data_IF_235552089338
#
_entry.id   IF_235552089338
#
_cell.length_a   1.000
_cell.length_b   1.000
_cell.length_c   1.000
_cell.angle_alpha   90.00
_cell.angle_beta   90.00
_cell.angle_gamma   90.00
#
_symmetry.space_group_name_H-M   'P 1'
#
loop_
_entity.id
_entity.type
_entity.pdbx_description
1 polymer ?
#
# COMPACT_ATOMS: atom_id res chain seq x y z
N UNK A 1 16.21 12.12 45.07
CA UNK A 1 15.81 12.62 43.75
C UNK A 1 15.91 11.41 42.70
N UNK A 2 14.69 11.07 41.99
CA UNK A 2 14.48 10.15 40.95
C UNK A 2 15.53 10.42 39.83
N UNK A 3 15.90 9.65 39.13
CA UNK A 3 16.58 10.25 37.57
C UNK A 3 15.65 10.06 36.84
N UNK A 4 14.79 11.12 36.28
CA UNK A 4 14.23 11.02 35.25
C UNK A 4 14.72 10.78 33.93
N UNK A 5 15.43 10.05 33.68
CA UNK A 5 15.72 8.90 32.56
C UNK A 5 14.79 9.87 31.23
N UNK A 6 15.74 10.28 29.99
CA UNK A 6 15.01 11.58 29.50
C UNK A 6 14.50 10.38 28.60
N UNK A 7 13.81 9.46 28.44
CA UNK A 7 13.36 8.71 27.28
C UNK A 7 12.82 9.18 26.79
N UNK A 8 13.11 9.22 25.25
CA UNK A 8 12.62 9.96 24.18
C UNK A 8 11.18 10.10 24.22
N UNK A 9 10.34 10.92 23.64
CA UNK A 9 8.84 10.70 23.81
C UNK A 9 8.67 9.46 23.08
N UNK A 10 9.51 8.74 21.74
CA UNK A 10 9.04 7.93 21.39
C UNK A 10 9.10 6.56 22.16
N UNK A 11 9.98 6.41 22.93
CA UNK A 11 10.43 5.47 24.18
C UNK A 11 9.26 5.46 25.22
N UNK A 12 8.38 6.03 25.18
CA UNK A 12 7.79 6.04 26.38
C UNK A 12 6.70 4.62 26.67
N UNK A 13 6.90 4.18 27.96
CA UNK A 13 6.10 2.59 27.84
C UNK A 13 6.88 1.66 27.20
N UNK A 14 8.21 1.30 26.62
CA UNK A 14 8.55 0.59 26.20
C UNK A 14 10.02 0.60 27.47
N UNK A 15 9.88 -0.98 27.83
CA UNK A 15 10.66 -1.77 28.79
C UNK A 15 12.08 -2.30 28.07
N UNK A 16 11.89 -2.94 26.90
CA UNK A 16 13.10 -3.31 25.90
C UNK A 16 12.85 -2.97 25.02
N UNK A 17 14.14 -2.08 24.29
CA UNK A 17 14.54 -1.27 23.41
C UNK A 17 14.44 -2.33 21.91
N UNK A 18 15.38 -3.10 22.80
CA UNK A 18 15.70 -4.04 21.02
C UNK A 18 14.45 -4.56 20.59
N UNK A 19 13.48 -5.52 21.62
CA UNK A 19 12.48 -5.64 21.30
C UNK A 19 11.69 -4.90 20.49
N UNK A 20 11.63 -3.84 20.91
CA UNK A 20 10.34 -2.65 20.22
C UNK A 20 10.80 -2.31 18.90
N UNK A 21 12.12 -2.43 18.33
CA UNK A 21 12.93 -1.97 17.37
C UNK A 21 13.02 -3.85 16.21
N UNK A 22 13.14 -4.60 16.82
CA UNK A 22 12.39 -5.82 16.19
C UNK A 22 10.96 -5.63 15.74
N UNK A 23 10.15 -5.22 16.61
CA UNK A 23 8.83 -5.31 16.28
C UNK A 23 8.26 -4.23 15.09
N UNK A 24 8.91 -3.59 15.40
CA UNK A 24 8.81 -2.42 13.88
C UNK A 24 9.63 -2.64 12.53
N UNK A 25 10.77 -3.81 12.58
CA UNK A 25 11.23 -4.06 11.55
C UNK A 25 10.56 -5.21 11.02
N UNK A 26 10.23 -6.25 11.90
CA UNK A 26 9.28 -6.85 11.11
C UNK A 26 7.80 -6.15 10.55
N UNK A 27 7.51 -5.46 10.98
CA UNK A 27 6.10 -4.89 10.65
C UNK A 27 6.46 -4.01 9.43
N UNK A 28 7.58 -3.64 9.20
CA UNK A 28 8.47 -3.15 8.01
C UNK A 28 8.60 -4.08 6.94
N UNK A 29 9.14 -5.31 7.45
CA UNK A 29 9.10 -6.39 6.43
C UNK A 29 7.73 -7.02 5.70
N UNK A 30 6.25 -6.94 6.55
CA UNK A 30 5.13 -6.97 6.18
C UNK A 30 4.51 -5.79 5.50
N UNK A 31 5.02 -4.51 5.71
CA UNK A 31 4.76 -3.77 4.64
C UNK A 31 5.57 -4.28 3.27
N UNK A 32 6.76 -4.06 3.41
CA UNK A 32 7.74 -4.29 2.04
C UNK A 32 6.82 -5.56 1.09
N UNK A 33 6.65 -7.07 1.72
CA UNK A 33 6.33 -7.82 1.25
C UNK A 33 4.97 -7.36 0.69
N UNK A 34 3.70 -7.32 1.40
CA UNK A 34 2.75 -6.71 0.94
C UNK A 34 2.29 -5.95 -0.59
N UNK A 35 3.25 -4.93 -0.18
CA UNK A 35 3.51 -4.18 -1.20
C UNK A 35 4.06 -4.74 -2.31
N UNK A 36 5.13 -5.43 -2.82
CA UNK A 36 5.43 -6.39 -3.71
C UNK A 36 4.77 -6.80 -4.06
N UNK A 37 4.33 -7.69 -3.43
CA UNK A 37 2.92 -9.37 -3.40
C UNK A 37 2.02 -8.01 -4.24
N UNK A 38 1.49 -6.99 -3.76
CA UNK A 38 -0.01 -6.51 -5.05
C UNK A 38 0.65 -5.91 -5.73
N UNK A 39 2.24 -5.51 -6.11
CA UNK A 39 2.23 -4.66 -6.96
C UNK A 39 2.04 -6.23 -8.53
N UNK A 40 3.08 -7.02 -8.16
CA UNK A 40 3.28 -7.78 -8.95
C UNK A 40 1.95 -8.90 -9.50
N UNK A 41 0.80 -8.91 -8.43
CA UNK A 41 -0.03 -9.79 -8.65
C UNK A 41 -1.01 -9.02 -9.89
N UNK A 42 -0.82 -7.42 -9.27
CA UNK A 42 -1.99 -6.23 -10.11
C UNK A 42 -1.03 -6.24 -11.97
N UNK A 43 0.33 -6.28 -11.54
CA UNK A 43 0.93 -6.42 -13.22
C UNK A 43 0.85 -7.96 -13.91
N UNK A 44 1.00 -8.86 -13.09
CA UNK A 44 0.51 -10.15 -13.85
C UNK A 44 -0.12 -10.54 -14.39
N UNK A 45 -1.70 -10.02 -13.60
CA UNK A 45 -3.12 -9.94 -13.67
C UNK A 45 -3.58 -9.25 -15.13
N UNK A 46 -3.17 -7.88 -15.21
CA UNK A 46 -3.02 -7.12 -16.29
C UNK A 46 -2.15 -7.28 -17.68
N UNK A 47 -1.06 -8.55 -17.29
CA UNK A 47 -0.26 -8.77 -18.45
C UNK A 47 -1.03 -9.80 -18.88
N UNK A 48 -1.79 -10.87 -18.14
CA UNK A 48 -2.32 -12.40 -18.15
C UNK A 48 -3.49 -11.75 -19.45
N UNK A 49 -4.51 -10.89 -18.85
CA UNK A 49 -5.37 -10.05 -19.68
C UNK A 49 -5.32 -9.60 -20.62
N UNK A 50 -4.48 -9.15 -20.82
CA UNK A 50 -3.78 -8.41 -22.21
C UNK A 50 -3.71 -9.72 -23.27
N UNK A 51 -2.61 -10.21 -22.92
CA UNK A 51 -1.96 -11.62 -24.04
C UNK A 51 -3.54 -12.40 -24.22
N UNK A 52 -4.63 -12.56 -22.88
CA UNK A 52 -5.84 -13.52 -23.47
C UNK A 52 -6.36 -12.85 -24.41
N UNK A 53 -6.24 -11.52 -24.88
CA UNK A 53 -7.05 -11.07 -25.72
C UNK A 53 -6.28 -10.43 -26.93
N UNK A 54 -5.59 -11.02 -26.84
CA UNK A 54 -4.51 -11.38 -28.12
C UNK A 54 -3.77 -9.88 -28.45
N UNK A 55 -3.73 -8.96 -27.37
CA UNK A 55 -2.15 -8.28 -27.72
C UNK A 55 -1.30 -9.01 -26.85
N UNK A 56 -0.28 -8.26 -27.87
CA UNK A 56 1.05 -8.97 -27.79
C UNK A 56 1.91 -7.69 -27.66
N UNK A 57 1.88 -6.61 -26.52
CA UNK A 57 2.25 -5.82 -25.95
C UNK A 57 4.20 -5.93 -26.18
N UNK A 58 4.59 -5.69 -26.83
CA UNK A 58 6.12 -5.08 -26.85
C UNK A 58 6.01 -4.09 -26.18
N UNK A 59 6.56 -4.04 -24.82
CA UNK A 59 6.30 -2.77 -23.85
C UNK A 59 6.57 -1.45 -23.87
N UNK A 60 5.87 -0.96 -24.60
CA UNK A 60 5.73 0.00 -25.20
C UNK A 60 4.16 1.09 -25.13
N UNK A 61 3.86 1.57 -24.08
CA UNK A 61 2.63 2.24 -24.27
C UNK A 61 2.63 3.42 -24.75
N UNK A 62 3.00 3.48 -26.02
CA UNK A 62 2.78 4.37 -27.05
C UNK A 62 1.66 4.45 -27.69
N UNK A 63 0.77 5.53 -27.48
CA UNK A 63 -0.18 6.20 -28.15
C UNK A 63 -1.64 5.93 -27.29
N UNK A 64 -2.23 6.18 -26.62
CA UNK A 64 -3.51 6.39 -26.03
C UNK A 64 -4.31 6.81 -27.19
N UNK A 65 -3.91 7.87 -28.17
CA UNK A 65 -4.64 8.03 -29.09
C UNK A 65 -4.97 6.92 -30.08
N UNK A 66 -3.77 5.87 -30.66
CA UNK A 66 -4.41 4.70 -31.15
C UNK A 66 -5.29 3.69 -30.64
N UNK A 67 -5.92 3.95 -29.57
CA UNK A 67 -7.19 3.15 -28.98
C UNK A 67 -8.68 4.27 -29.15
N UNK A 68 -8.48 4.93 -29.76
CA UNK A 68 -9.43 5.92 -30.20
C UNK A 68 -9.48 5.40 -31.82
N UNK A 69 -10.07 3.91 -32.16
CA UNK A 69 -9.77 4.01 -33.60
C UNK A 69 -9.84 2.34 -33.54
N UNK A 70 -9.50 1.27 -33.00
CA UNK A 70 -9.90 0.34 -32.56
C UNK A 70 -10.46 -0.69 -32.66
N UNK A 71 -11.07 -0.67 -34.13
CA UNK A 71 -13.04 -1.45 -33.70
C UNK A 71 -12.54 -2.81 -33.05
N UNK A 72 -12.55 -3.12 -32.59
CA UNK A 72 -12.42 -4.88 -32.37
C UNK A 72 -12.67 -5.60 -31.33
N UNK A 73 -12.47 -4.39 -29.95
CA UNK A 73 -12.46 -4.81 -28.58
C UNK A 73 -13.75 -4.31 -28.04
N UNK A 74 -14.57 -4.77 -27.21
CA UNK A 74 -15.48 -4.76 -26.47
C UNK A 74 -15.45 -3.59 -25.04
N UNK A 75 -15.68 -3.01 -24.86
CA UNK A 75 -16.06 -2.23 -23.25
C UNK A 75 -15.41 -3.38 -22.16
N UNK A 76 -15.84 -4.33 -22.06
CA UNK A 76 -15.87 -5.25 -21.00
C UNK A 76 -14.09 -5.82 -21.16
N UNK A 77 -13.72 -5.61 -22.28
CA UNK A 77 -12.18 -6.69 -22.44
C UNK A 77 -11.40 -5.32 -21.98
N UNK A 78 -11.53 -4.36 -22.13
CA UNK A 78 -10.60 -3.00 -22.22
C UNK A 78 -11.16 -2.27 -20.09
N UNK A 79 -11.99 -2.20 -19.88
CA UNK A 79 -12.52 -2.45 -18.49
C UNK A 79 -11.26 -3.57 -17.55
N UNK A 80 -11.07 -4.52 -18.11
CA UNK A 80 -10.50 -5.75 -17.62
C UNK A 80 -9.10 -6.08 -17.80
N UNK A 81 -8.47 -5.01 -18.46
CA UNK A 81 -7.06 -4.87 -18.45
C UNK A 81 -6.77 -3.76 -17.90
N UNK A 82 -7.38 -2.17 -17.84
CA UNK A 82 -7.05 -1.06 -17.50
C UNK A 82 -7.35 -0.81 -15.76
N UNK A 83 -8.57 -1.62 -15.82
CA UNK A 83 -9.56 -1.29 -14.27
C UNK A 83 -8.93 -2.61 -13.25
N UNK A 84 -8.34 -3.56 -13.81
CA UNK A 84 -8.13 -4.78 -13.19
C UNK A 84 -6.73 -4.69 -11.82
N UNK A 85 -6.13 -3.98 -12.16
CA UNK A 85 -5.25 -2.95 -11.15
C UNK A 85 -5.74 -2.34 -10.14
N UNK A 86 -6.15 -1.12 -10.36
CA UNK A 86 -6.86 -0.73 -9.24
C UNK A 86 -7.49 -1.03 -8.29
N UNK A 87 -9.08 -1.58 -9.58
CA UNK A 87 -9.84 -2.91 -8.72
C UNK A 87 -8.92 -3.40 -7.51
N UNK A 88 -8.08 -4.47 -7.98
CA UNK A 88 -8.08 -5.78 -7.58
C UNK A 88 -7.20 -4.83 -6.07
N UNK A 89 -6.61 -3.58 -5.71
CA UNK A 89 -6.17 -2.88 -5.09
C UNK A 89 -7.29 -2.47 -3.83
N UNK A 90 -8.55 -1.96 -4.36
CA UNK A 90 -9.28 -1.95 -3.70
C UNK A 90 -10.48 -2.93 -2.95
N UNK A 91 -10.32 -4.39 -3.85
CA UNK A 91 -10.91 -5.57 -3.43
C UNK A 91 -9.80 -5.95 -2.42
N UNK A 92 -8.84 -5.97 -2.53
CA UNK A 92 -7.75 -6.87 -1.22
C UNK A 92 -8.23 -6.03 -0.43
N UNK A 93 -7.64 -4.37 -0.38
CA UNK A 93 -7.89 -3.45 0.71
C UNK A 93 -9.02 -4.24 2.02
N UNK A 94 -10.01 -3.81 0.87
CA UNK A 94 -11.54 -4.26 1.59
C UNK A 94 -11.66 -5.65 2.58
N UNK A 95 -11.13 -6.34 1.48
CA UNK A 95 -11.13 -7.99 2.67
C UNK A 95 -10.31 -8.26 3.72
N UNK A 96 -9.24 -7.82 3.10
CA UNK A 96 -7.95 -7.60 4.38
C UNK A 96 -8.32 -6.83 5.39
N UNK A 97 -8.78 -6.13 5.11
CA UNK A 97 -9.60 -4.91 6.61
C UNK A 97 -11.00 -5.86 7.38
N UNK A 98 -11.77 -6.69 7.01
CA UNK A 98 -12.74 -7.62 7.05
C UNK A 98 -12.09 -8.35 7.46
N UNK A 99 -10.92 -9.31 7.08
CA UNK A 99 -10.41 -10.31 7.94
C UNK A 99 -9.61 -10.16 9.11
N UNK A 100 -8.81 -8.54 9.05
CA UNK A 100 -8.20 -8.07 10.08
C UNK A 100 -9.44 -8.24 11.06
N UNK A 101 -10.19 -7.64 11.08
CA UNK A 101 -11.52 -7.64 12.14
C UNK A 101 -12.17 -9.30 12.41
N UNK A 102 -11.81 -9.62 11.96
CA UNK A 102 -12.57 -11.11 12.33
C UNK A 102 -11.85 -11.83 12.89
N UNK A 103 -10.50 -11.83 12.95
CA UNK A 103 -9.35 -12.70 13.01
C UNK A 103 -9.47 -12.24 14.69
N UNK A 104 -8.91 -13.58 15.13
CA UNK A 104 -8.37 -13.57 16.93
C UNK A 104 -7.29 -12.51 17.14
N UNK A 105 -7.60 -11.60 17.83
CA UNK A 105 -6.38 -10.28 18.76
C UNK A 105 -5.05 -11.22 18.94
N UNK A 106 -5.24 -12.68 19.22
CA UNK A 106 -4.05 -13.62 19.73
C UNK A 106 -2.70 -13.50 18.46
N UNK A 107 -3.65 -13.51 16.84
CA UNK A 107 -3.02 -13.79 16.01
C UNK A 107 -2.33 -12.80 15.22
N UNK A 108 -1.30 -11.60 16.34
CA UNK A 108 -1.08 -10.72 16.13
C UNK A 108 0.37 -10.61 14.71
N UNK A 109 0.65 -11.44 14.24
CA UNK A 109 1.31 -11.28 12.83
C UNK A 109 0.47 -11.25 11.39
N UNK A 110 -0.82 -12.46 11.71
CA UNK A 110 -1.70 -12.23 10.31
C UNK A 110 -2.20 -10.97 10.46
N UNK A 111 -2.67 -10.72 11.77
CA UNK A 111 -3.38 -9.26 11.46
C UNK A 111 -2.79 -8.31 11.43
N UNK A 112 -1.05 -8.00 11.42
CA UNK A 112 -0.41 -6.96 10.76
C UNK A 112 0.11 -7.30 9.53
N UNK A 113 0.21 -8.62 8.93
CA UNK A 113 0.05 -8.54 7.76
C UNK A 113 -1.52 -8.21 7.03
N UNK A 114 -2.39 -8.49 7.78
CA UNK A 114 -3.80 -8.19 6.52
C UNK A 114 -3.95 -6.43 7.01
N UNK A 115 -3.47 -6.39 7.98
CA UNK A 115 -3.22 -4.76 8.14
C UNK A 115 -2.87 -4.06 7.00
N UNK A 116 -1.59 -4.27 6.69
CA UNK A 116 -0.51 -3.65 5.62
C UNK A 116 -0.84 -4.19 4.02
N UNK A 117 -1.55 -5.11 4.32
CA UNK A 117 -2.05 -5.68 2.94
C UNK A 117 -3.06 -4.58 2.68
N UNK A 118 -4.17 -4.58 3.29
CA UNK A 118 -5.15 -3.45 3.44
C UNK A 118 -4.99 -2.17 3.14
N UNK A 119 -3.88 -0.92 3.87
CA UNK A 119 -3.03 -0.15 3.57
C UNK A 119 -2.85 0.17 1.90
N UNK A 120 -2.10 -1.10 1.68
CA UNK A 120 -1.06 -1.35 0.70
C UNK A 120 -1.87 -1.45 -0.80
N UNK A 121 -2.55 -2.55 -0.57
CA UNK A 121 -4.22 -1.88 -1.50
C UNK A 121 -4.68 -1.00 -1.54
N UNK A 122 -5.56 -0.27 -0.72
CA UNK A 122 -5.83 1.30 -0.82
C UNK A 122 -5.04 1.89 -1.52
N UNK A 123 -3.13 2.13 -1.45
CA UNK A 123 -2.25 3.20 -2.08
C UNK A 123 -2.74 2.71 -3.29
N UNK A 124 -2.27 1.03 -3.79
CA UNK A 124 -2.61 0.60 -5.40
C UNK A 124 -3.77 1.02 -5.86
N UNK A 125 -4.88 1.47 -5.43
CA UNK A 125 -6.09 1.86 -6.00
C UNK A 125 -5.97 3.46 -6.03
N UNK A 126 -5.54 4.23 -5.19
CA UNK A 126 -5.21 5.64 -4.60
C UNK A 126 -4.03 6.09 -5.85
N UNK A 127 -3.47 5.62 -5.97
CA UNK A 127 -2.19 5.25 -6.88
C UNK A 127 -2.51 6.06 -8.30
N UNK A 128 -3.13 5.00 -8.82
CA UNK A 128 -4.37 5.54 -9.95
C UNK A 128 -5.15 6.35 -9.86
N UNK A 129 -5.69 6.58 -9.24
CA UNK A 129 -6.77 7.93 -9.21
C UNK A 129 -5.50 9.09 -9.37
N UNK A 130 -4.72 9.36 -8.40
CA UNK A 130 -3.94 10.25 -8.16
C UNK A 130 -3.27 10.72 -9.64
N UNK A 131 -2.66 9.50 -9.99
CA UNK A 131 -1.99 9.65 -11.15
C UNK A 131 -2.47 10.19 -12.75
N UNK A 132 -3.99 9.91 -12.39
CA UNK A 132 -4.79 9.46 -13.42
C UNK A 132 -4.99 11.19 -13.37
N UNK A 133 -4.64 12.27 -12.37
CA UNK A 133 -5.32 13.64 -12.49
C UNK A 133 -3.82 14.05 -12.63
N UNK A 134 -2.98 13.68 -12.35
CA UNK A 134 -1.39 14.54 -12.67
C UNK A 134 -1.03 14.48 -13.85
N UNK A 135 -1.29 13.03 -14.97
CA UNK A 135 -0.69 12.44 -15.67
C UNK A 135 -1.75 12.80 -16.98
N UNK A 136 -2.98 12.87 -16.27
CA UNK A 136 -4.15 13.28 -17.13
C UNK A 136 -4.02 11.98 -18.40
N UNK A 137 -4.59 12.67 -19.53
CA UNK A 137 -5.21 12.14 -20.80
C UNK A 137 -3.86 12.20 -21.56
N UNK A 138 -3.49 13.46 -21.73
CA UNK A 138 -2.29 13.96 -22.48
C UNK A 138 -1.14 13.51 -22.43
N UNK A 139 -0.68 13.37 -21.08
CA UNK A 139 0.42 12.49 -21.04
C UNK A 139 -0.13 11.17 -20.60
N UNK A 140 0.00 10.43 -21.57
CA UNK A 140 -0.07 8.83 -21.02
C UNK A 140 0.99 8.13 -21.26
N UNK A 141 1.35 8.52 -20.04
CA UNK A 141 3.01 7.66 -19.17
C UNK A 141 2.71 6.20 -19.27
N UNK A 142 3.89 5.91 -20.33
CA UNK A 142 4.22 4.57 -20.28
C UNK A 142 3.97 3.33 -19.18
N UNK A 143 3.32 4.07 -17.75
CA UNK A 143 3.29 3.16 -16.92
C UNK A 143 1.90 2.78 -16.31
N UNK A 144 0.71 3.60 -16.83
CA UNK A 144 -0.25 3.62 -15.51
C UNK A 144 -1.60 4.44 -16.49
N UNK A 145 -2.28 3.74 -17.20
CA UNK A 145 -3.35 3.63 -17.76
C UNK A 145 -4.58 3.32 -17.23
N UNK A 146 -4.71 3.19 -15.79
CA UNK A 146 -5.66 2.62 -15.27
C UNK A 146 -7.43 3.17 -16.05
N UNK A 147 -7.53 3.80 -15.33
CA UNK A 147 -9.16 4.71 -14.77
C UNK A 147 -9.39 5.87 -16.19
N UNK A 148 -7.64 6.41 -16.53
CA UNK A 148 -7.72 7.66 -17.55
C UNK A 148 -8.09 6.45 -18.96
N UNK A 149 -7.24 5.57 -19.24
CA UNK A 149 -7.78 5.08 -20.34
C UNK A 149 -8.95 4.28 -20.40
N UNK A 150 -9.38 3.91 -19.74
CA UNK A 150 -10.50 3.48 -19.38
C UNK A 150 -12.29 4.51 -19.83
N UNK A 151 -11.61 5.80 -19.13
CA UNK A 151 -12.73 6.60 -19.21
C UNK A 151 -12.55 7.59 -20.95
N UNK A 152 -11.15 7.42 -21.52
CA UNK A 152 -11.19 7.66 -22.57
C UNK A 152 -11.39 6.94 -23.82
N UNK A 153 -11.52 6.03 -23.50
CA UNK A 153 -12.07 4.54 -24.21
C UNK A 153 -13.80 4.61 -24.08
N UNK A 154 -14.33 5.16 -23.44
CA UNK A 154 -15.86 5.54 -23.43
C UNK A 154 -15.94 6.71 -23.98
N UNK A 155 -14.90 7.36 -24.51
CA UNK A 155 -15.11 8.96 -25.35
C UNK A 155 -15.56 9.78 -24.49
N UNK A 156 -15.48 9.91 -23.49
CA UNK A 156 -15.71 10.91 -21.99
C UNK A 156 -14.37 12.10 -22.67
N UNK A 157 -15.41 13.09 -22.45
CA UNK A 157 -14.59 14.32 -22.40
C UNK A 157 -13.52 14.45 -21.08
N UNK A 158 -12.54 15.01 -21.54
CA UNK A 158 -11.33 15.40 -20.22
C UNK A 158 -11.82 15.77 -19.18
N UNK A 159 -12.60 16.99 -19.46
CA UNK A 159 -13.02 17.63 -18.36
C UNK A 159 -14.16 16.70 -17.00
N UNK A 160 -14.47 15.69 -18.01
CA UNK A 160 -15.91 14.54 -17.39
C UNK A 160 -14.93 13.53 -16.07
N UNK A 161 -14.06 13.26 -17.41
CA UNK A 161 -12.63 12.45 -16.80
C UNK A 161 -11.80 12.83 -15.39
N UNK A 162 -11.51 14.12 -15.02
CA UNK A 162 -10.50 14.87 -14.09
C UNK A 162 -12.13 14.92 -13.33
N UNK A 163 -13.28 15.28 -13.38
CA UNK A 163 -14.70 15.59 -12.30
C UNK A 163 -14.88 14.41 -12.24
N UNK A 164 -14.95 13.01 -12.36
CA UNK A 164 -14.89 11.84 -11.71
C UNK A 164 -13.99 11.27 -11.17
N UNK A 165 -12.62 11.54 -11.91
CA UNK A 165 -11.60 11.17 -10.68
C UNK A 165 -11.14 12.25 -9.31
N UNK A 166 -11.36 13.15 -9.23
CA UNK A 166 -11.61 14.53 -8.51
C UNK A 166 -12.73 14.03 -7.34
N UNK A 167 -13.68 13.69 -7.84
CA UNK A 167 -14.64 13.15 -6.83
C UNK A 167 -14.52 11.86 -6.09
N UNK A 168 -14.10 11.05 -7.10
CA UNK A 168 -13.31 9.60 -6.38
C UNK A 168 -12.35 9.63 -5.59
N UNK A 169 -11.29 10.74 -5.92
CA UNK A 169 -10.42 10.79 -4.86
C UNK A 169 -10.96 11.50 -3.35
N UNK A 170 -11.32 12.54 -3.58
CA UNK A 170 -12.50 12.99 -2.25
C UNK A 170 -13.38 12.01 -1.35
N UNK A 171 -14.17 11.08 -2.04
CA UNK A 171 -14.87 10.08 -1.36
C UNK A 171 -14.08 8.96 -0.69
N UNK A 172 -12.88 8.57 -1.34
CA UNK A 172 -12.23 8.05 -1.27
C UNK A 172 -10.88 8.51 -0.13
N UNK A 173 -10.82 9.46 0.26
CA UNK A 173 -10.49 10.19 1.28
C UNK A 173 -10.95 9.82 2.85
N UNK A 174 -12.65 9.44 2.70
CA UNK A 174 -12.79 9.06 3.83
C UNK A 174 -12.18 7.61 4.91
N UNK A 175 -11.68 6.55 3.30
CA UNK A 175 -11.61 5.26 3.42
C UNK A 175 -10.36 4.34 4.57
N UNK A 176 -9.12 5.98 4.38
CA UNK A 176 -8.46 5.88 5.55
C UNK A 176 -8.35 5.96 7.03
N UNK A 177 -9.59 6.64 7.18
CA UNK A 177 -10.08 6.56 8.66
C UNK A 177 -10.39 4.85 9.33
N UNK A 178 -10.69 4.22 8.26
CA UNK A 178 -10.93 2.80 8.78
C UNK A 178 -9.49 1.67 9.57
N UNK A 179 -8.10 2.65 9.03
CA UNK A 179 -7.35 2.15 9.56
C UNK A 179 -6.86 2.76 11.25
N UNK A 180 -7.26 3.83 11.17
CA UNK A 180 -6.72 3.98 12.45
C UNK A 180 -7.10 3.16 13.83
N UNK A 181 -8.69 2.52 13.94
CA UNK A 181 -8.84 1.44 14.74
C UNK A 181 -7.69 0.46 14.55
N UNK A 182 -7.25 0.03 13.11
CA UNK A 182 -6.44 -1.28 13.29
C UNK A 182 -5.20 -0.90 14.07
N UNK A 183 -4.51 0.45 13.49
CA UNK A 183 -3.48 1.14 14.22
C UNK A 183 -3.51 0.90 15.68
N UNK A 184 -4.61 1.59 16.24
CA UNK A 184 -5.16 0.92 18.02
C UNK A 184 -4.76 -0.30 18.16
N UNK A 185 -5.24 -1.17 18.36
CA UNK A 185 -5.43 -2.77 18.12
C UNK A 185 -3.67 -3.33 17.95
N UNK A 186 -3.41 -3.20 16.71
CA UNK A 186 -1.85 -3.76 16.57
C UNK A 186 -1.32 -2.95 17.80
N UNK A 187 -1.18 -1.89 18.18
CA UNK A 187 -0.42 -1.39 19.57
C UNK A 187 0.20 -2.58 20.57
N UNK A 188 0.56 -2.01 21.32
CA UNK A 188 1.52 -3.14 22.71
C UNK A 188 0.99 -2.40 24.37
N UNK A 189 0.47 -1.00 24.33
CA UNK A 189 0.27 -0.27 25.49
C UNK A 189 -1.06 0.11 25.35
N UNK A 190 -2.28 -0.23 26.05
CA UNK A 190 -3.39 -0.16 26.30
C UNK A 190 -3.37 1.26 26.98
N UNK A 191 -2.21 1.80 27.95
CA UNK A 191 -1.92 3.22 28.84
C UNK A 191 -1.70 4.03 27.53
N UNK A 192 -0.97 3.83 26.30
CA UNK A 192 -0.70 5.11 25.59
C UNK A 192 -1.93 4.83 24.28
N UNK A 193 -2.60 3.77 24.27
CA UNK A 193 -3.98 4.17 23.70
C UNK A 193 -4.98 4.86 24.22
N UNK A 194 -4.99 4.76 25.65
CA UNK A 194 -5.87 5.70 26.18
C UNK A 194 -5.50 6.84 26.52
N UNK A 195 -4.85 7.44 26.60
CA UNK A 195 -4.01 8.78 26.55
C UNK A 195 -4.07 9.45 25.12
N UNK A 196 -4.83 10.85 24.61
CA UNK A 196 -4.89 11.68 24.04
C UNK A 196 -3.43 11.74 23.42
N UNK A 197 -2.59 12.33 24.09
CA UNK A 197 -1.33 12.12 23.88
C UNK A 197 -0.46 11.14 23.56
N UNK A 198 -0.53 10.02 23.93
CA UNK A 198 -0.38 8.74 23.60
C UNK A 198 -0.73 8.18 21.87
N UNK A 199 -2.05 8.78 21.51
CA UNK A 199 -1.99 7.73 20.05
C UNK A 199 -1.28 8.77 18.83
N UNK A 200 -0.81 9.74 19.39
CA UNK A 200 0.57 10.05 18.30
C UNK A 200 2.06 9.20 18.33
N UNK A 201 2.41 8.87 19.39
CA UNK A 201 3.34 7.78 20.05
C UNK A 201 2.68 6.22 18.92
N UNK A 202 1.75 5.65 19.31
CA UNK A 202 1.50 4.90 18.70
C UNK A 202 1.36 5.22 17.34
N UNK A 203 1.13 5.83 16.82
CA UNK A 203 0.85 6.25 15.22
C UNK A 203 2.14 6.14 15.03
N UNK A 204 2.87 6.65 15.50
CA UNK A 204 4.51 6.91 14.89
C UNK A 204 5.02 5.36 15.05
N UNK A 205 5.04 4.41 15.86
CA UNK A 205 5.36 3.19 16.03
C UNK A 205 4.81 2.46 15.63
N UNK A 206 3.39 2.65 15.24
CA UNK A 206 2.72 1.55 14.32
C UNK A 206 2.55 1.44 12.77
N UNK A 207 3.07 2.83 12.87
CA UNK A 207 2.15 2.87 10.81
C UNK A 207 3.63 3.99 10.49
N UNK A 208 3.85 5.11 10.69
CA UNK A 208 4.95 5.95 10.37
C UNK A 208 6.51 5.25 10.57
N UNK A 209 6.76 4.55 11.80
CA UNK A 209 8.19 4.33 11.22
C UNK A 209 7.96 3.06 10.72
N UNK A 210 7.26 2.10 10.46
CA UNK A 210 7.60 0.61 10.09
C UNK A 210 7.05 0.83 8.38
N UNK A 211 6.09 2.06 8.14
CA UNK A 211 5.86 2.34 6.64
C UNK A 211 7.21 2.62 5.98
N UNK A 212 7.88 3.83 6.92
CA UNK A 212 9.38 4.51 5.90
C UNK A 212 10.33 3.41 5.96
N UNK A 213 10.59 2.50 6.85
CA UNK A 213 11.54 1.57 6.51
C UNK A 213 11.32 0.39 5.34
N UNK A 214 9.80 -0.19 5.63
CA UNK A 214 9.19 -0.51 4.81
C UNK A 214 9.53 -0.10 3.30
N UNK A 215 8.78 1.80 3.09
CA UNK A 215 9.67 1.77 1.70
C UNK A 215 10.98 1.75 1.08
N UNK A 216 12.21 1.77 2.09
CA UNK A 216 13.40 1.95 2.15
C UNK A 216 13.87 0.58 1.20
N UNK A 217 12.97 -0.73 1.93
CA UNK A 217 13.51 -1.74 1.94
C UNK A 217 12.48 -2.08 0.40
N UNK A 218 11.68 -1.69 0.12
CA UNK A 218 10.77 -1.68 -1.43
C UNK A 218 11.83 -0.92 -2.56
N UNK A 219 12.29 -0.08 -2.23
CA UNK A 219 13.10 0.80 -2.70
C UNK A 219 14.58 -0.23 -3.35
N UNK A 220 15.16 -0.76 -2.31
CA UNK A 220 15.89 -1.62 -2.77
C UNK A 220 15.78 -2.74 -3.18
N UNK A 221 14.96 -3.59 -2.99
CA UNK A 221 14.48 -5.16 -3.55
C UNK A 221 14.04 -4.33 -4.91
N UNK A 222 13.67 -3.38 -5.26
CA UNK A 222 13.22 -3.04 -6.66
C UNK A 222 14.07 -2.49 -7.59
N UNK A 223 14.94 -1.54 -6.97
CA UNK A 223 16.13 -1.35 -7.85
C UNK A 223 16.61 -2.20 -9.28
N UNK A 224 16.52 -1.36 -10.43
CA UNK A 224 16.95 0.12 -10.80
C UNK A 224 15.26 -0.16 -11.65
N UNK A 225 14.09 -0.46 -10.42
CA UNK A 225 12.50 -0.09 -11.10
C UNK A 225 12.44 1.81 -11.17
N UNK A 226 11.65 2.28 -12.06
CA UNK A 226 11.20 3.34 -11.83
C UNK A 226 11.12 4.49 -10.40
N UNK A 227 12.13 4.43 -10.17
CA UNK A 227 12.30 5.66 -8.66
C UNK A 227 11.31 6.33 -9.27
N UNK A 228 10.47 7.10 -10.15
CA UNK A 228 9.58 7.95 -10.13
C UNK A 228 8.02 7.42 -9.91
N UNK A 229 7.63 6.55 -10.23
CA UNK A 229 6.67 5.45 -9.76
C UNK A 229 6.52 5.13 -7.81
N UNK A 230 7.54 5.06 -7.22
CA UNK A 230 7.82 4.76 -6.07
C UNK A 230 7.87 6.20 -5.32
N UNK A 231 8.13 7.14 -5.86
CA UNK A 231 7.66 8.05 -4.82
C UNK A 231 6.87 8.53 -5.11
N UNK A 232 5.43 8.79 -6.30
CA UNK A 232 4.44 9.18 -6.26
C UNK A 232 3.61 7.97 -5.37
N UNK A 233 3.97 6.58 -5.43
CA UNK A 233 3.35 6.04 -3.78
C UNK A 233 3.68 6.76 -2.77
N UNK A 234 5.19 6.66 -2.66
CA UNK A 234 5.36 7.27 -1.17
C UNK A 234 4.51 9.01 -0.31
N UNK A 235 4.49 9.82 -1.66
CA UNK A 235 4.16 10.69 -1.79
C UNK A 235 2.37 10.64 -1.56
N UNK A 236 1.47 9.60 -1.59
CA UNK A 236 0.27 9.14 -1.99
C UNK A 236 -0.18 8.50 -0.43
N UNK A 237 1.22 8.43 0.51
CA UNK A 237 0.77 7.64 1.68
C UNK A 237 0.98 8.47 2.75
N UNK A 238 1.77 9.67 2.27
CA UNK A 238 1.09 11.39 3.31
C UNK A 238 -0.07 11.36 3.33
N UNK A 239 -1.19 11.70 2.64
CA UNK A 239 -2.23 11.90 2.87
C UNK A 239 -3.52 10.86 3.45
N UNK A 240 -3.29 9.79 3.49
CA UNK A 240 -3.72 8.69 3.98
C UNK A 240 -3.43 8.43 5.07
N UNK A 241 -2.17 8.53 5.53
CA UNK A 241 -1.00 9.11 6.72
C UNK A 241 -2.14 9.88 7.87
N UNK A 242 -2.10 10.97 7.00
CA UNK A 242 -2.75 12.12 7.63
C UNK A 242 -4.37 12.21 8.18
N UNK A 243 -5.03 11.62 7.48
CA UNK A 243 -6.33 10.90 7.80
C UNK A 243 -6.36 10.13 8.15
N UNK A 244 -5.87 8.72 8.24
CA UNK A 244 -5.83 8.00 9.24
C UNK A 244 -5.22 8.63 11.02
N UNK A 245 -4.28 9.28 11.31
CA UNK A 245 -4.09 9.87 12.09
C UNK A 245 -5.19 11.09 12.59
N UNK A 246 -6.28 11.55 12.13
CA UNK A 246 -7.29 12.39 12.24
C UNK A 246 -8.44 11.49 13.01
N UNK A 247 -8.50 9.83 12.31
CA UNK A 247 -9.38 9.15 12.73
C UNK A 247 -9.22 8.73 13.88
N UNK A 248 -7.87 8.95 14.34
CA UNK A 248 -7.31 8.14 15.77
C UNK A 248 -7.92 8.93 17.22
N UNK A 249 -8.40 10.44 16.70
CA UNK A 249 -8.95 11.16 17.44
C UNK A 249 -9.97 10.41 17.90
N UNK A 250 -10.59 10.48 16.97
CA UNK A 250 -12.33 10.02 16.96
C UNK A 250 -12.55 8.64 17.71
N UNK A 251 -11.40 7.77 18.12
CA UNK A 251 -11.37 6.67 18.79
C UNK A 251 -11.54 6.97 20.49
N UNK A 252 -12.10 6.29 20.95
CA UNK A 252 -12.27 6.21 22.59
C UNK A 252 -11.67 4.88 23.23
N UNK A 253 -10.77 4.64 24.25
CA UNK A 253 -9.79 3.85 24.66
C UNK A 253 -10.80 2.35 25.10
N UNK A 254 -11.85 2.77 25.46
CA UNK A 254 -12.54 1.92 26.30
C UNK A 254 -13.27 0.59 25.60
N UNK A 255 -13.25 0.79 23.85
CA UNK A 255 -14.04 -0.34 23.17
C UNK A 255 -12.94 -0.78 22.09
N UNK A 256 -11.17 -0.85 22.35
CA UNK A 256 -10.24 -1.63 21.87
C UNK A 256 -10.01 -2.23 22.27
N UNK A 257 -9.89 -3.86 22.01
CA UNK A 257 -9.37 -4.93 22.58
C UNK A 257 -7.96 -4.90 21.92
N UNK A 258 -6.63 -4.38 22.74
CA UNK A 258 -5.25 -4.73 22.36
C UNK A 258 -5.06 -6.06 23.31
N UNK A 259 -4.22 -6.58 22.77
CA UNK A 259 -3.37 -7.64 23.02
C UNK A 259 -1.99 -7.27 23.73
N UNK A 260 -1.62 -8.04 24.55
CA UNK A 260 -0.54 -7.34 25.38
C UNK A 260 0.75 -8.20 24.82
N UNK A 261 1.42 -7.36 25.00
CA UNK A 261 3.07 -7.64 23.79
C UNK A 261 2.87 -7.42 22.71
N UNK A 262 1.91 -7.19 21.98
CA UNK A 262 2.01 -7.45 20.38
C UNK A 262 2.49 -7.98 19.60
N UNK A 263 3.11 -7.46 18.76
CA UNK A 263 3.74 -8.53 17.68
C UNK A 263 5.01 -9.37 18.82
N UNK A 264 4.61 -10.60 18.17
CA UNK A 264 5.81 -11.40 18.80
C UNK A 264 7.02 -11.29 18.06
N UNK A 265 8.76 -11.27 18.38
CA UNK A 265 10.09 -11.18 17.57
C UNK A 265 9.38 -12.97 16.62
N UNK A 266 9.72 -13.36 15.42
CA UNK A 266 10.09 -14.32 14.93
C UNK A 266 11.72 -15.03 14.93
N UNK A 267 12.04 -16.07 14.47
CA UNK A 267 13.27 -16.62 14.34
C UNK A 267 13.96 -15.16 13.58
N UNK A 268 14.72 -14.67 13.65
CA UNK A 268 16.09 -13.43 13.07
C UNK A 268 16.15 -14.24 11.41
N UNK A 269 16.38 -15.90 11.51
CA UNK A 269 16.55 -16.41 10.36
C UNK A 269 15.48 -15.97 9.92
N UNK A 270 14.35 -16.66 9.47
CA UNK A 270 13.37 -17.01 8.81
C UNK A 270 13.26 -15.72 7.99
N UNK A 271 13.48 -14.11 8.67
CA UNK A 271 13.49 -12.88 7.60
C UNK A 271 14.68 -12.74 7.22
N UNK A 272 15.93 -13.08 7.52
CA UNK A 272 17.06 -12.85 7.03
C UNK A 272 17.21 -13.94 5.47
N UNK A 273 16.02 -14.74 5.35
CA UNK A 273 15.77 -16.35 4.09
C UNK A 273 14.64 -15.41 3.28
N UNK A 274 13.71 -15.04 3.97
CA UNK A 274 12.98 -14.07 3.34
C UNK A 274 13.30 -12.76 2.64
N UNK A 275 14.42 -12.02 3.27
CA UNK A 275 14.89 -11.21 2.37
C UNK A 275 15.84 -11.59 1.24
N UNK A 276 16.43 -12.89 1.77
CA UNK A 276 17.64 -13.15 0.68
C UNK A 276 16.83 -13.60 -0.31
N UNK A 277 16.00 -14.46 -0.15
CA UNK A 277 15.09 -14.91 -1.20
C UNK A 277 14.30 -14.09 -2.24
N UNK A 278 14.01 -13.04 -1.22
CA UNK A 278 13.52 -11.62 -2.61
C UNK A 278 14.70 -11.14 -3.60
N UNK A 279 15.98 -11.25 -2.87
CA UNK A 279 16.75 -10.41 -3.31
C UNK A 279 17.61 -11.49 -4.67
N UNK A 280 17.45 -13.00 -4.04
CA UNK A 280 17.98 -14.20 -5.15
C UNK A 280 16.88 -14.00 -6.43
N UNK A 281 15.64 -14.06 -6.11
CA UNK A 281 14.49 -13.63 -7.18
C UNK A 281 14.85 -12.85 -8.36
N UNK A 282 15.32 -11.57 -7.67
CA UNK A 282 15.28 -10.88 -8.93
C UNK A 282 16.97 -10.85 -9.57
N UNK A 283 18.13 -11.28 -9.03
CA UNK A 283 18.93 -12.06 -9.64
C UNK A 283 18.62 -13.06 -10.59
N UNK A 284 18.00 -13.66 -10.48
CA UNK A 284 17.35 -14.79 -11.08
C UNK A 284 16.77 -14.01 -12.56
N UNK A 285 15.65 -13.45 -11.92
CA UNK A 285 15.01 -12.40 -12.99
C UNK A 285 15.51 -11.52 -14.15
N UNK A 286 16.38 -11.00 -13.08
CA UNK A 286 17.87 -9.83 -14.23
C UNK A 286 18.75 -10.68 -15.04
N UNK A 287 18.71 -12.19 -15.22
CA UNK A 287 19.73 -12.86 -15.60
C UNK A 287 18.93 -13.72 -16.94
N UNK A 288 17.50 -13.62 -16.52
CA UNK A 288 16.60 -14.43 -17.03
C UNK A 288 16.00 -13.62 -18.17
N UNK A 289 15.25 -12.50 -17.74
CA UNK A 289 14.84 -11.35 -18.40
C UNK A 289 15.28 -10.56 -18.97
N UNK A 290 15.72 -10.62 -20.48
CA UNK A 290 16.44 -9.13 -20.98
C UNK A 290 15.70 -7.67 -20.67
N UNK A 291 16.33 -7.13 -20.64
CA UNK A 291 15.87 -5.79 -20.30
C UNK A 291 15.48 -5.52 -21.85
N UNK A 292 14.40 -4.95 -22.26
CA UNK A 292 13.26 -4.24 -23.07
C UNK A 292 13.72 -2.99 -22.91
N UNK A 293 15.06 -2.48 -22.71
CA UNK A 293 15.65 -1.09 -23.65
C UNK A 293 16.58 -1.16 -24.28
#
# INVERSE_FOLDING_TARGET
MEEKKTNSLIFIGIENRNEHFRKIGYSAIYFAATFIFLSYTSHAWSTSNAWDIGLRPLFSYDGMESLAGTGGWSVYRIAWVYLAPPIWGLVVSIFSLVAFTAIEGRNVHLRTILFWLAVNGFLLYLSYVIMGIISGQDYGSKLFTGFVAYYSWLLWSKGKIYGILIVQLIISLAYPMLFSKGILQLNYSRLLASKSNGKPIVFLNVFVLPATLGLILVAVATFPMDFRYQVIRMGILMPVALISLLGLALHKAKHIQIVKGGLKPVPLVGLIVLVVLLILSRFWLQLHVEPLW
#
